data_IF_515643905597
#
_entry.id   IF_515643905597
#
_cell.length_a   1.000
_cell.length_b   1.000
_cell.length_c   1.000
_cell.angle_alpha   90.00
_cell.angle_beta   90.00
_cell.angle_gamma   90.00
#
_symmetry.space_group_name_H-M   'P 1'
#
loop_
_entity.id
_entity.type
_entity.pdbx_description
1 polymer ?
#
# COMPACT_ATOMS: atom_id res chain seq x y z
N UNK A 1 -23.97 34.48 -36.99
CA UNK A 1 -22.67 34.56 -37.39
C UNK A 1 -22.51 33.56 -35.41
N UNK A 2 -23.70 33.17 -34.99
CA UNK A 2 -23.73 33.34 -33.69
C UNK A 2 -23.60 31.28 -33.09
N UNK A 3 -24.66 31.05 -33.43
CA UNK A 3 -24.40 29.44 -33.57
C UNK A 3 -23.62 28.69 -33.69
N UNK A 4 -22.63 28.98 -35.19
CA UNK A 4 -21.45 28.50 -35.57
C UNK A 4 -19.88 28.64 -34.44
N UNK A 5 -20.55 29.77 -33.90
CA UNK A 5 -19.01 30.63 -32.83
C UNK A 5 -19.45 29.33 -31.40
N UNK A 6 -20.40 29.32 -30.68
CA UNK A 6 -20.94 28.14 -29.44
C UNK A 6 -20.58 27.11 -29.68
N UNK A 7 -21.04 26.26 -31.20
CA UNK A 7 -20.37 25.18 -31.16
C UNK A 7 -19.07 24.59 -31.36
N UNK A 8 -18.64 26.10 -32.02
CA UNK A 8 -17.04 25.37 -32.43
C UNK A 8 -16.28 26.08 -30.52
N UNK A 9 -16.85 26.74 -29.85
CA UNK A 9 -16.18 27.17 -28.56
C UNK A 9 -16.61 26.12 -27.50
N UNK A 10 -17.50 24.75 -27.61
CA UNK A 10 -18.09 24.34 -26.46
C UNK A 10 -17.57 22.60 -27.21
N UNK A 11 -16.86 22.62 -28.65
CA UNK A 11 -16.19 21.26 -28.81
C UNK A 11 -14.44 21.38 -28.15
N UNK A 12 -13.91 23.18 -28.05
CA UNK A 12 -12.34 23.55 -28.18
C UNK A 12 -12.71 23.06 -26.72
N UNK A 13 -13.78 23.21 -25.51
CA UNK A 13 -14.04 23.06 -24.24
C UNK A 13 -13.62 21.32 -24.02
N UNK A 14 -14.53 21.27 -24.69
CA UNK A 14 -14.39 19.48 -24.64
C UNK A 14 -13.60 18.72 -24.52
N UNK A 15 -12.62 19.14 -25.88
CA UNK A 15 -11.25 17.95 -26.08
C UNK A 15 -10.58 18.91 -25.39
N UNK A 16 -10.15 20.11 -24.77
CA UNK A 16 -9.36 20.48 -24.05
C UNK A 16 -9.31 20.88 -22.90
N UNK A 17 -10.50 21.11 -21.96
CA UNK A 17 -10.59 20.64 -20.69
C UNK A 17 -11.44 19.82 -20.26
N UNK A 18 -12.43 19.29 -20.48
CA UNK A 18 -12.99 17.80 -20.25
C UNK A 18 -12.46 16.52 -20.11
N UNK A 19 -11.89 16.55 -21.43
CA UNK A 19 -11.51 15.08 -22.07
C UNK A 19 -10.00 15.00 -21.26
N UNK A 20 -8.51 16.04 -21.37
CA UNK A 20 -7.78 15.76 -20.27
C UNK A 20 -7.66 15.81 -19.18
N UNK A 21 -8.67 16.48 -18.29
CA UNK A 21 -9.30 16.31 -17.24
C UNK A 21 -10.07 15.04 -16.33
N UNK A 22 -10.92 14.49 -17.34
CA UNK A 22 -11.28 13.19 -16.94
C UNK A 22 -9.78 11.80 -17.23
N UNK A 23 -9.10 12.05 -18.36
CA UNK A 23 -8.07 11.46 -18.60
C UNK A 23 -7.10 11.36 -17.04
N UNK A 24 -6.68 12.70 -16.82
CA UNK A 24 -5.90 12.96 -15.55
C UNK A 24 -6.48 12.50 -14.08
N UNK A 25 -7.94 12.39 -14.18
CA UNK A 25 -8.74 11.97 -12.77
C UNK A 25 -8.88 10.39 -12.26
N UNK A 26 -8.95 9.64 -13.84
CA UNK A 26 -8.78 8.30 -14.35
C UNK A 26 -7.74 7.35 -13.94
N UNK A 27 -6.52 8.17 -14.04
CA UNK A 27 -4.77 7.91 -14.56
C UNK A 27 -4.26 8.24 -13.20
N UNK A 28 -4.41 9.02 -12.89
CA UNK A 28 -3.42 9.98 -11.75
C UNK A 28 -4.83 9.80 -10.20
N UNK A 29 -5.49 9.87 -10.16
CA UNK A 29 -6.38 10.52 -8.83
C UNK A 29 -6.67 8.70 -8.44
N UNK A 30 -7.52 8.20 -9.23
CA UNK A 30 -8.76 6.86 -9.50
C UNK A 30 -6.95 5.64 -8.49
N UNK A 31 -6.06 5.70 -9.03
CA UNK A 31 -5.05 4.35 -8.57
C UNK A 31 -4.64 4.90 -7.08
N UNK A 32 -4.57 6.62 -6.60
CA UNK A 32 -3.99 6.92 -5.60
C UNK A 32 -5.33 6.52 -4.35
N UNK A 33 -6.31 6.74 -4.67
CA UNK A 33 -7.09 6.79 -3.67
C UNK A 33 -7.60 5.78 -3.38
N UNK A 34 -7.17 4.62 -4.44
CA UNK A 34 -7.38 2.73 -4.46
C UNK A 34 -6.66 2.41 -3.27
N UNK A 35 -5.29 2.90 -3.44
CA UNK A 35 -4.27 2.14 -2.90
C UNK A 35 -4.04 2.58 -1.68
N UNK A 36 -4.80 3.71 -0.79
CA UNK A 36 -4.70 4.20 -0.15
C UNK A 36 -6.25 3.60 1.07
N UNK A 37 -7.28 3.53 0.06
CA UNK A 37 -8.09 2.62 0.79
C UNK A 37 -8.04 1.18 1.26
N UNK A 38 -7.16 0.59 -0.02
CA UNK A 38 -6.54 -0.79 0.41
C UNK A 38 -5.53 -1.28 1.09
N UNK A 39 -4.68 -0.11 2.11
CA UNK A 39 -4.22 -0.20 2.84
C UNK A 39 -4.93 -0.49 4.26
N UNK A 40 -5.98 0.59 4.28
CA UNK A 40 -7.39 0.97 5.61
C UNK A 40 -8.03 -0.46 5.47
N UNK A 41 -8.36 -1.11 4.70
CA UNK A 41 -9.16 -2.27 4.25
C UNK A 41 -8.48 -3.51 4.49
N UNK A 42 -7.50 -3.75 4.59
CA UNK A 42 -6.43 -4.96 5.21
C UNK A 42 -6.27 -4.58 6.30
N UNK A 43 -6.11 -3.61 6.95
CA UNK A 43 -6.05 -3.24 8.70
C UNK A 43 -7.35 -3.77 9.24
N UNK A 44 -8.42 -3.60 8.45
CA UNK A 44 -9.72 -4.11 9.15
C UNK A 44 -10.21 -4.80 8.93
N UNK A 45 -10.50 -5.68 7.74
CA UNK A 45 -10.80 -6.95 7.59
C UNK A 45 -9.90 -8.11 6.97
N UNK A 46 -8.33 -7.69 7.02
CA UNK A 46 -7.79 -8.85 7.10
C UNK A 46 -7.04 -10.16 7.91
N UNK A 47 -6.96 -11.20 7.86
CA UNK A 47 -6.98 -12.28 9.28
C UNK A 47 -5.30 -11.80 9.39
N UNK A 48 -5.37 -12.15 10.69
CA UNK A 48 -4.51 -11.57 11.31
C UNK A 48 -3.84 -12.91 11.65
N UNK A 49 -2.41 -13.14 11.39
CA UNK A 49 -1.26 -14.51 11.52
C UNK A 49 -0.07 -14.38 12.08
N UNK A 50 0.36 -15.00 12.63
CA UNK A 50 1.75 -15.05 13.38
C UNK A 50 2.39 -15.04 11.89
N UNK A 51 3.62 -14.39 11.28
CA UNK A 51 4.47 -14.42 10.50
C UNK A 51 5.97 -14.32 11.21
N UNK A 52 6.92 -15.20 10.56
CA UNK A 52 7.95 -14.91 10.53
C UNK A 52 8.83 -13.99 9.87
N UNK A 53 10.11 -13.14 10.93
CA UNK A 53 11.04 -12.68 9.43
C UNK A 53 12.03 -13.08 9.15
N UNK A 54 12.13 -13.38 7.64
CA UNK A 54 12.90 -14.10 7.15
C UNK A 54 14.24 -12.79 6.30
N UNK A 55 13.91 -12.36 6.56
CA UNK A 55 15.11 -11.02 5.99
C UNK A 55 14.60 -9.73 6.01
N UNK A 56 15.17 -8.52 6.28
CA UNK A 56 15.49 -7.37 7.04
C UNK A 56 16.83 -6.52 6.05
N UNK A 57 15.89 -5.76 5.14
CA UNK A 57 16.92 -4.82 4.38
C UNK A 57 16.49 -3.19 4.37
N UNK A 58 17.32 -2.21 4.91
CA UNK A 58 17.10 -1.16 4.50
C UNK A 58 17.20 -0.53 3.03
N UNK A 59 16.21 -0.01 2.60
CA UNK A 59 16.13 0.36 1.61
C UNK A 59 17.39 1.57 1.33
N UNK A 60 17.07 2.17 -0.06
CA UNK A 60 17.86 3.95 -0.06
C UNK A 60 17.02 4.78 0.21
N UNK A 61 15.66 4.47 0.56
CA UNK A 61 15.16 5.13 0.33
C UNK A 61 14.44 5.54 1.98
N UNK A 62 14.26 6.81 2.30
CA UNK A 62 13.97 7.68 3.26
C UNK A 62 12.87 8.32 3.27
N UNK A 63 11.51 8.40 4.22
CA UNK A 63 10.53 9.45 4.68
C UNK A 63 10.54 9.82 5.77
N UNK A 64 10.14 11.02 5.15
CA UNK A 64 10.79 12.32 6.53
C UNK A 64 12.30 11.63 6.94
N UNK A 65 12.03 11.92 8.15
CA UNK A 65 13.41 11.50 9.01
C UNK A 65 13.65 9.99 9.55
N UNK A 66 12.89 9.52 8.94
CA UNK A 66 12.93 7.46 9.15
C UNK A 66 13.60 7.17 7.86
N UNK A 67 14.48 6.16 8.00
CA UNK A 67 15.12 5.11 6.58
C UNK A 67 13.47 4.13 6.92
N UNK A 68 13.43 4.23 5.15
CA UNK A 68 12.76 2.89 5.10
C UNK A 68 13.37 1.44 5.55
N UNK A 69 12.46 0.33 5.64
CA UNK A 69 13.04 -0.59 6.09
C UNK A 69 11.84 -1.89 4.81
N UNK A 70 12.87 -2.53 4.16
CA UNK A 70 12.16 -3.87 3.45
C UNK A 70 12.24 -5.26 4.35
N UNK A 71 10.85 -5.06 5.49
CA UNK A 71 10.95 -6.56 5.74
C UNK A 71 10.04 -7.74 5.12
N UNK A 72 11.11 -8.87 5.09
CA UNK A 72 10.11 -9.66 4.05
C UNK A 72 9.62 -10.71 5.48
N UNK A 73 8.60 -11.39 4.94
CA UNK A 73 7.37 -12.54 6.01
C UNK A 73 7.12 -13.70 5.37
N UNK A 74 7.43 -14.53 6.13
CA UNK A 74 6.94 -15.89 5.80
C UNK A 74 5.54 -16.48 6.80
N UNK A 75 4.68 -16.55 6.28
CA UNK A 75 3.84 -17.19 7.01
C UNK A 75 2.70 -18.32 6.05
N UNK A 76 2.06 -19.00 7.27
CA UNK A 76 1.01 -19.87 6.75
C UNK A 76 -0.74 -19.22 6.69
N UNK A 77 -1.14 -19.08 5.50
CA UNK A 77 -2.77 -18.74 5.24
C UNK A 77 -3.41 -19.62 6.18
N UNK A 78 -4.61 -19.43 6.51
CA UNK A 78 -5.55 -20.54 6.52
C UNK A 78 -6.06 -21.98 5.77
N UNK A 79 -5.21 -21.58 4.39
CA UNK A 79 -5.29 -22.59 3.37
C UNK A 79 -4.27 -23.48 4.07
N UNK A 80 -3.36 -23.28 4.87
CA UNK A 80 -1.70 -24.05 5.21
C UNK A 80 -1.26 -23.94 3.69
N UNK A 81 -1.25 -22.53 3.04
CA UNK A 81 -0.55 -22.45 1.81
C UNK A 81 1.13 -21.51 2.69
N UNK A 82 1.90 -21.95 2.44
CA UNK A 82 2.94 -20.73 2.59
C UNK A 82 3.38 -20.13 1.64
N UNK A 83 3.21 -18.60 2.18
CA UNK A 83 2.95 -17.36 1.27
C UNK A 83 4.62 -16.52 1.87
N UNK A 84 5.22 -16.18 0.81
CA UNK A 84 6.17 -15.14 1.61
C UNK A 84 5.83 -13.50 1.18
N UNK A 85 5.62 -12.41 1.52
CA UNK A 85 5.14 -10.99 1.56
C UNK A 85 6.04 -10.25 1.87
N UNK A 86 6.92 -8.90 1.45
CA UNK A 86 7.39 -8.03 1.66
C UNK A 86 6.57 -6.55 1.84
N UNK A 87 6.65 -6.25 3.01
CA UNK A 87 6.05 -4.80 3.30
C UNK A 87 7.53 -4.10 3.60
N UNK A 88 7.13 -2.69 2.98
CA UNK A 88 8.29 -1.49 3.49
C UNK A 88 7.45 -0.30 4.19
N UNK A 89 8.34 -0.81 5.41
CA UNK A 89 7.64 0.05 7.08
C UNK A 89 8.87 1.01 7.41
N UNK A 90 8.21 2.19 7.44
CA UNK A 90 9.41 3.43 8.83
C UNK A 90 9.93 2.78 9.86
N UNK A 91 11.14 2.00 10.04
CA UNK A 91 11.54 1.50 11.42
C UNK A 91 12.15 2.91 11.84
N UNK A 92 12.24 3.23 13.33
CA UNK A 92 12.83 3.75 14.46
C UNK A 92 13.84 2.42 14.56
N UNK A 93 15.31 3.03 15.11
CA UNK A 93 16.03 2.24 15.79
C UNK A 93 16.15 1.07 17.28
N UNK A 94 15.00 1.80 17.75
CA UNK A 94 14.59 0.74 18.85
C UNK A 94 14.03 -0.24 18.17
N UNK A 95 13.37 0.01 17.00
CA UNK A 95 12.14 -1.28 16.52
C UNK A 95 12.94 -2.36 15.67
N UNK A 96 14.21 -1.77 14.60
CA UNK A 96 14.95 -2.67 14.27
C UNK A 96 15.23 -3.69 14.87
N UNK A 97 15.52 -4.07 16.29
CA UNK A 97 16.17 -5.25 16.95
C UNK A 97 14.37 -5.93 17.19
N UNK A 98 13.57 -6.07 17.08
CA UNK A 98 12.02 -6.13 17.19
C UNK A 98 11.73 -6.90 15.62
N UNK A 99 12.29 -6.16 14.85
CA UNK A 99 12.06 -7.00 13.20
C UNK A 99 13.32 -7.50 12.93
N UNK A 100 13.95 -8.05 13.64
CA UNK A 100 15.37 -8.72 13.29
C UNK A 100 15.21 -10.24 12.64
N UNK A 101 15.35 -10.87 11.85
CA UNK A 101 15.32 -11.74 10.71
C UNK A 101 15.33 -13.28 12.06
N UNK A 102 13.93 -14.03 12.16
CA UNK A 102 14.37 -15.11 12.96
C UNK A 102 12.98 -14.79 14.64
N UNK A 103 13.15 -13.61 14.28
CA UNK A 103 11.50 -12.89 15.40
C UNK A 103 10.30 -13.39 14.33
N UNK A 104 9.56 -13.73 15.24
CA UNK A 104 7.50 -13.76 15.17
C UNK A 104 7.41 -12.67 15.20
N UNK A 105 6.15 -12.08 14.27
CA UNK A 105 5.21 -11.09 14.47
C UNK A 105 4.12 -11.30 14.07
N UNK A 106 2.93 -10.87 14.47
CA UNK A 106 1.45 -10.68 13.96
C UNK A 106 1.48 -9.77 12.98
N UNK A 107 0.65 -10.23 11.91
CA UNK A 107 0.73 -9.59 10.56
C UNK A 107 -0.51 -9.82 10.03
N UNK A 108 -1.36 -8.74 9.51
CA UNK A 108 -3.00 -9.56 8.83
C UNK A 108 -2.95 -9.15 7.45
N UNK A 109 -3.20 -9.88 6.89
CA UNK A 109 -2.88 -10.32 5.43
C UNK A 109 -4.32 -10.13 4.74
N UNK A 110 -4.58 -10.01 3.67
CA UNK A 110 -5.64 -9.95 2.40
C UNK A 110 -5.97 -11.33 2.07
N UNK A 111 -7.03 -11.90 2.77
CA UNK A 111 -7.87 -12.92 1.79
C UNK A 111 -7.45 -13.07 0.48
N UNK A 112 -8.02 -12.24 0.04
CA UNK A 112 -8.14 -12.04 -1.99
C UNK A 112 -7.07 -11.65 -2.51
N UNK A 113 -5.89 -11.28 -1.40
CA UNK A 113 -4.56 -11.32 -2.19
C UNK A 113 -3.52 -11.47 -1.27
N UNK A 114 -3.10 -12.64 -0.72
CA UNK A 114 -1.77 -13.25 0.48
C UNK A 114 -0.82 -12.29 0.39
N UNK A 115 -0.33 -11.83 -0.60
CA UNK A 115 0.87 -10.54 -1.32
C UNK A 115 0.64 -9.02 -0.21
N UNK A 116 -0.32 -8.84 -0.03
CA UNK A 116 -0.97 -7.78 0.47
C UNK A 116 -0.87 -7.79 1.97
N UNK A 117 -0.26 -7.31 2.75
CA UNK A 117 -0.01 -7.92 4.36
C UNK A 117 -0.06 -6.63 5.04
N UNK A 118 -0.28 -5.89 6.23
CA UNK A 118 -0.46 -4.73 6.96
C UNK A 118 0.12 -5.61 8.21
N UNK A 119 0.92 -4.64 9.06
CA UNK A 119 1.62 -4.87 10.39
C UNK A 119 0.39 -4.81 10.95
N UNK A 120 -0.18 -5.55 12.07
CA UNK A 120 -0.91 -5.66 13.15
C UNK A 120 -0.29 -4.62 13.97
N UNK A 121 0.29 -3.42 14.42
CA UNK A 121 0.17 -2.17 15.25
C UNK A 121 -0.41 -2.43 16.49
N UNK A 122 0.14 -3.26 16.95
CA UNK A 122 -0.38 -3.19 18.57
C UNK A 122 1.37 -3.02 19.24
N UNK A 123 1.55 -2.38 20.11
CA UNK A 123 2.09 -2.30 20.75
C UNK A 123 2.73 -3.11 21.64
N UNK A 124 3.75 -4.06 21.38
CA UNK A 124 3.59 -5.35 22.31
C UNK A 124 4.70 -4.80 23.58
N UNK A 125 3.49 -4.51 24.44
CA UNK A 125 3.98 -4.14 26.06
C UNK A 125 4.16 -5.75 26.21
N UNK A 126 5.32 -5.89 27.07
CA UNK A 126 5.81 -7.02 27.39
C UNK A 126 5.55 -6.92 29.02
#
# INVERSE_FOLDING_TARGET
>A
MDTLFFVVMGLIVLVFGIYPMARFLYQDVYPYLKDSFTHSEVLQSGIAVNADIIAAHQTSAWSGSKPIYRLTFKFKTREQVEVQASLNHTLNFSDIERFKPGNGTTIKYDPANPQRIALYDRPLFL
#
